data_IF_071437055906
#
_entry.id   IF_071437055906
#
_cell.length_a   1.000
_cell.length_b   1.000
_cell.length_c   1.000
_cell.angle_alpha   90.00
_cell.angle_beta   90.00
_cell.angle_gamma   90.00
#
_symmetry.space_group_name_H-M   'P 1'
#
loop_
_entity.id
_entity.type
_entity.pdbx_description
1 polymer ?
#
# COMPACT_ATOMS: atom_id res chain seq x y z
N UNK A 1 -22.56 72.66 60.91
CA UNK A 1 -22.15 71.22 61.21
C UNK A 1 -22.51 70.54 59.83
N UNK A 2 -22.79 71.35 58.82
CA UNK A 2 -22.94 69.87 57.65
C UNK A 2 -21.52 69.54 56.99
N UNK A 3 -20.84 70.29 57.89
CA UNK A 3 -19.30 70.02 56.82
C UNK A 3 -18.30 68.75 57.15
N UNK A 4 -18.74 67.98 58.23
CA UNK A 4 -18.37 66.70 58.94
C UNK A 4 -18.89 65.83 58.30
N UNK A 5 -19.99 65.83 58.12
CA UNK A 5 -21.35 65.00 57.68
C UNK A 5 -20.82 64.33 55.98
N UNK A 6 -20.74 65.68 55.30
CA UNK A 6 -20.40 65.74 53.87
C UNK A 6 -18.63 65.11 53.93
N UNK A 7 -18.13 65.47 54.42
CA UNK A 7 -16.35 64.59 54.44
C UNK A 7 -16.62 62.73 55.06
N UNK A 8 -17.29 62.93 56.25
CA UNK A 8 -17.37 61.39 56.79
C UNK A 8 -18.36 60.25 55.57
N UNK A 9 -19.35 60.94 55.00
CA UNK A 9 -20.15 60.19 53.71
C UNK A 9 -19.15 59.91 52.17
N UNK A 10 -17.99 60.49 52.04
CA UNK A 10 -17.00 61.00 51.09
C UNK A 10 -16.25 59.62 51.72
N UNK A 11 -15.69 59.70 52.93
CA UNK A 11 -14.68 58.98 53.20
C UNK A 11 -15.20 57.43 53.66
N UNK A 12 -16.94 57.05 53.88
CA UNK A 12 -17.19 56.20 53.38
C UNK A 12 -17.91 55.34 52.00
N UNK A 13 -17.86 56.44 51.20
CA UNK A 13 -17.83 55.68 49.96
C UNK A 13 -16.61 55.59 48.79
N UNK A 14 -15.59 56.09 49.73
CA UNK A 14 -14.22 55.34 49.36
C UNK A 14 -13.80 54.10 49.51
N UNK A 15 -14.44 54.21 50.88
CA UNK A 15 -13.90 52.80 51.69
C UNK A 15 -15.05 51.41 51.25
N UNK A 16 -16.29 51.91 50.66
CA UNK A 16 -16.89 50.86 49.44
C UNK A 16 -16.47 50.45 48.52
N UNK A 17 -15.80 51.28 47.92
CA UNK A 17 -15.80 51.02 46.47
C UNK A 17 -14.34 50.10 46.71
N UNK A 18 -13.62 50.39 47.51
CA UNK A 18 -11.91 49.98 48.03
C UNK A 18 -11.95 48.14 48.41
N UNK A 19 -13.49 48.27 49.12
CA UNK A 19 -14.06 47.10 49.67
C UNK A 19 -14.86 46.07 47.88
N UNK A 20 -15.40 46.68 47.50
CA UNK A 20 -15.83 46.65 46.03
C UNK A 20 -14.63 45.70 45.34
N UNK A 21 -13.68 46.81 45.35
CA UNK A 21 -12.65 45.85 44.15
C UNK A 21 -12.33 44.95 44.89
N UNK A 22 -11.70 44.87 46.58
CA UNK A 22 -11.07 43.64 46.90
C UNK A 22 -12.21 42.02 46.59
N UNK A 23 -13.22 42.37 46.80
CA UNK A 23 -14.30 41.59 46.30
C UNK A 23 -14.17 40.76 45.17
N UNK A 24 -14.07 42.07 43.81
CA UNK A 24 -14.30 41.35 42.85
C UNK A 24 -12.39 40.99 42.54
N UNK A 25 -11.66 41.20 42.79
CA UNK A 25 -10.12 40.53 42.51
C UNK A 25 -9.94 39.40 43.16
N UNK A 26 -10.83 38.67 44.33
CA UNK A 26 -11.22 37.85 45.63
C UNK A 26 -11.82 36.84 44.45
N UNK A 27 -13.02 37.23 43.85
CA UNK A 27 -13.96 36.76 42.53
C UNK A 27 -13.24 36.41 41.68
N UNK A 28 -12.38 36.94 41.12
CA UNK A 28 -11.36 36.74 40.06
C UNK A 28 -10.35 35.41 39.66
N UNK A 29 -9.99 35.92 41.33
CA UNK A 29 -8.73 34.54 41.42
C UNK A 29 -9.77 33.44 41.61
N UNK A 30 -10.89 32.91 42.42
CA UNK A 30 -11.71 31.82 42.64
C UNK A 30 -11.98 31.60 40.91
N UNK A 31 -12.63 32.39 40.31
CA UNK A 31 -12.68 31.88 39.22
C UNK A 31 -11.77 31.25 38.22
N UNK A 32 -10.67 31.71 38.14
CA UNK A 32 -9.56 31.21 37.45
C UNK A 32 -9.12 29.82 38.22
N UNK A 33 -9.17 29.50 39.53
CA UNK A 33 -9.20 28.44 40.37
C UNK A 33 -9.96 27.48 39.77
N UNK A 34 -11.14 27.63 39.99
CA UNK A 34 -12.79 26.90 39.21
C UNK A 34 -12.20 26.77 37.83
N UNK A 35 -11.69 27.29 36.72
CA UNK A 35 -11.24 26.89 35.68
C UNK A 35 -9.97 26.29 35.53
N UNK A 36 -9.34 26.57 36.31
CA UNK A 36 -7.86 25.31 36.60
C UNK A 36 -8.07 23.61 36.96
N UNK A 37 -9.00 23.71 38.04
CA UNK A 37 -10.03 22.82 38.39
C UNK A 37 -10.58 22.02 37.33
N UNK A 38 -11.46 22.46 36.51
CA UNK A 38 -11.93 22.07 35.55
C UNK A 38 -11.35 21.53 34.52
N UNK A 39 -10.39 22.13 34.03
CA UNK A 39 -9.31 21.07 32.97
C UNK A 39 -8.72 20.53 33.62
N UNK A 40 -8.15 20.18 34.66
CA UNK A 40 -7.39 19.44 35.55
C UNK A 40 -8.25 17.86 35.71
N UNK A 41 -9.75 18.24 35.55
CA UNK A 41 -10.74 17.06 36.24
C UNK A 41 -11.05 16.21 34.51
N UNK A 42 -10.92 17.08 33.87
CA UNK A 42 -11.74 16.72 32.64
C UNK A 42 -10.32 16.07 31.65
N UNK A 43 -8.97 16.52 31.82
CA UNK A 43 -7.72 15.42 31.82
C UNK A 43 -7.68 14.39 32.30
N UNK A 44 -8.61 14.15 33.83
CA UNK A 44 -8.58 13.12 34.84
C UNK A 44 -9.69 12.11 34.27
N UNK A 45 -10.67 12.35 33.68
CA UNK A 45 -11.28 11.76 32.56
C UNK A 45 -11.33 11.12 31.86
N UNK A 46 -10.22 11.67 30.63
CA UNK A 46 -9.72 11.28 30.09
C UNK A 46 -8.70 10.24 30.16
N UNK A 47 -7.97 10.04 31.04
CA UNK A 47 -7.07 9.17 31.54
C UNK A 47 -7.97 8.14 32.24
N UNK A 48 -9.47 8.23 32.61
CA UNK A 48 -9.76 6.91 33.26
C UNK A 48 -10.35 6.20 32.14
N UNK A 49 -10.97 7.58 31.03
CA UNK A 49 -11.52 6.00 29.92
C UNK A 49 -10.42 5.30 29.08
N UNK A 50 -9.12 5.93 29.35
CA UNK A 50 -8.02 4.89 28.74
C UNK A 50 -7.79 4.11 29.41
N UNK A 51 -7.98 4.26 30.95
CA UNK A 51 -7.74 2.76 31.83
C UNK A 51 -8.45 2.17 31.73
N UNK A 52 -10.18 2.40 31.80
CA UNK A 52 -11.20 1.53 31.64
C UNK A 52 -11.24 0.74 30.50
N UNK A 53 -10.57 0.84 29.26
CA UNK A 53 -10.39 0.85 28.29
C UNK A 53 -9.37 -0.76 28.12
N UNK A 54 -8.33 -0.27 28.77
CA UNK A 54 -6.85 -1.17 28.84
C UNK A 54 -6.89 -1.99 30.09
N UNK A 55 -7.69 -2.06 31.35
CA UNK A 55 -7.74 -2.71 32.34
C UNK A 55 -8.98 -4.12 31.76
N UNK A 56 -8.37 -5.10 31.64
CA UNK A 56 -9.27 -6.19 30.96
C UNK A 56 -10.01 -6.83 31.76
N UNK A 57 -11.02 -6.89 32.06
CA UNK A 57 -11.79 -7.67 32.99
C UNK A 57 -11.49 -9.38 32.56
N UNK A 58 -11.65 -9.84 31.40
CA UNK A 58 -11.68 -11.44 31.12
C UNK A 58 -10.23 -11.59 29.56
N UNK A 59 -8.96 -11.41 30.29
CA UNK A 59 -8.17 -11.83 29.02
C UNK A 59 -7.84 -12.82 28.62
N UNK A 60 -7.56 -12.84 26.95
CA UNK A 60 -7.73 -14.31 26.75
C UNK A 60 -6.07 -14.78 26.53
N UNK A 61 -5.77 -15.91 26.81
CA UNK A 61 -4.10 -16.32 26.98
C UNK A 61 -3.96 -16.99 25.67
N UNK A 62 -3.23 -16.82 24.77
CA UNK A 62 -2.75 -17.61 23.50
C UNK A 62 -0.95 -17.84 23.86
N UNK A 63 -0.64 -19.19 23.66
CA UNK A 63 0.22 -20.09 23.76
C UNK A 63 0.67 -20.22 22.25
N UNK A 64 1.36 -19.60 21.93
CA UNK A 64 1.97 -19.90 20.19
C UNK A 64 3.46 -20.64 20.11
N UNK A 65 3.53 -21.87 19.53
CA UNK A 65 4.64 -22.12 20.03
C UNK A 65 5.81 -22.25 21.09
N UNK A 66 4.79 -22.74 22.65
CA UNK A 66 5.26 -22.35 23.45
C UNK A 66 6.02 -20.61 24.43
N UNK A 67 5.27 -19.43 23.33
CA UNK A 67 5.40 -18.22 23.65
C UNK A 67 4.02 -18.11 24.25
N UNK A 68 3.68 -17.63 25.48
CA UNK A 68 2.37 -16.57 25.95
C UNK A 68 2.37 -15.87 25.54
N UNK A 69 1.34 -15.51 24.95
CA UNK A 69 0.79 -13.74 24.49
C UNK A 69 -1.00 -13.69 25.49
N UNK A 70 -1.28 -11.96 25.90
CA UNK A 70 -2.22 -12.17 26.23
C UNK A 70 -2.88 -10.89 25.94
N UNK A 71 -4.24 -10.89 25.52
CA UNK A 71 -5.07 -9.76 24.96
C UNK A 71 -6.49 -9.72 24.95
N UNK A 72 -6.82 -9.16 24.49
CA UNK A 72 -8.77 -9.38 24.47
C UNK A 72 -9.76 -10.12 23.53
N UNK A 73 -10.51 -10.42 24.06
CA UNK A 73 -11.24 -10.85 22.22
C UNK A 73 -11.82 -9.37 21.52
N UNK A 74 -11.50 -8.59 21.96
CA UNK A 74 -12.06 -7.24 21.19
C UNK A 74 -11.00 -7.43 20.29
N UNK A 75 -9.89 -7.48 20.44
CA UNK A 75 -8.58 -7.16 19.95
C UNK A 75 -8.68 -8.15 18.86
N UNK A 76 -8.45 -9.73 19.66
CA UNK A 76 -8.62 -11.34 18.26
C UNK A 76 -9.80 -10.63 17.06
N UNK A 77 -10.72 -9.89 17.89
CA UNK A 77 -12.18 -10.11 16.41
C UNK A 77 -11.95 -8.70 15.86
N UNK A 78 -11.36 -8.22 15.98
CA UNK A 78 -11.73 -6.38 15.32
C UNK A 78 -11.30 -6.67 13.94
N UNK A 79 -10.88 -7.39 13.42
CA UNK A 79 -10.39 -8.09 11.77
C UNK A 79 -11.84 -9.11 11.43
N UNK A 80 -12.59 -9.27 10.94
CA UNK A 80 -13.73 -10.14 10.68
C UNK A 80 -13.16 -10.69 9.69
N UNK A 81 -13.95 -12.07 9.46
CA UNK A 81 -13.09 -13.43 8.59
C UNK A 81 -11.45 -13.75 8.85
N UNK A 82 -11.08 -13.13 10.05
CA UNK A 82 -9.53 -13.76 9.95
C UNK A 82 -9.79 -14.64 11.06
N UNK A 83 -8.52 -15.47 10.87
CA UNK A 83 -7.99 -17.00 12.09
C UNK A 83 -8.97 -16.80 13.52
N UNK A 84 -8.32 -15.54 13.87
CA UNK A 84 -8.63 -15.19 15.34
C UNK A 84 -10.02 -15.41 15.50
N UNK A 85 -10.75 -14.47 14.87
CA UNK A 85 -12.17 -14.36 14.67
C UNK A 85 -13.30 -15.25 14.86
N UNK A 86 -12.40 -16.45 13.78
CA UNK A 86 -13.68 -17.71 13.27
C UNK A 86 -13.04 -18.69 14.92
N UNK A 87 -11.96 -18.51 15.20
CA UNK A 87 -11.94 -18.94 16.27
C UNK A 87 -12.65 -18.60 17.45
N UNK A 88 -13.00 -17.43 17.99
CA UNK A 88 -13.84 -16.68 19.00
C UNK A 88 -15.13 -16.37 18.79
N UNK A 89 -15.82 -17.03 17.33
CA UNK A 89 -16.65 -16.67 17.17
C UNK A 89 -17.55 -17.96 17.29
N UNK A 90 -17.26 -19.44 17.66
CA UNK A 90 -18.07 -20.57 18.18
C UNK A 90 -18.53 -21.35 16.84
N UNK A 91 -17.81 -20.84 15.89
CA UNK A 91 -18.43 -21.67 14.11
C UNK A 91 -16.96 -23.11 14.20
N UNK A 92 -15.95 -23.12 14.94
CA UNK A 92 -14.85 -23.97 15.11
C UNK A 92 -15.04 -24.43 16.38
N UNK A 93 -15.34 -25.60 16.60
CA UNK A 93 -15.45 -26.48 18.01
C UNK A 93 -13.76 -26.42 18.45
N UNK A 94 -13.33 -25.40 18.75
CA UNK A 94 -12.12 -25.13 19.82
C UNK A 94 -12.35 -25.13 20.97
N UNK A 95 -11.68 -26.42 21.79
CA UNK A 95 -11.19 -26.37 23.65
C UNK A 95 -10.16 -25.58 23.77
N UNK A 96 -10.69 -24.59 25.45
CA UNK A 96 -9.10 -24.35 25.95
C UNK A 96 -8.78 -25.37 26.25
N UNK A 97 -7.59 -25.00 26.72
CA UNK A 97 -6.24 -26.35 27.55
C UNK A 97 -6.90 -26.62 28.32
N UNK A 98 -6.92 -27.92 28.68
CA UNK A 98 -7.32 -28.89 29.73
C UNK A 98 -7.61 -28.38 30.85
N UNK A 99 -6.78 -27.38 31.30
CA UNK A 99 -6.41 -27.02 33.02
C UNK A 99 -6.89 -25.22 33.03
N UNK A 100 -6.92 -24.48 32.14
CA UNK A 100 -7.19 -23.10 32.25
C UNK A 100 -8.30 -22.43 31.63
N UNK A 101 -9.34 -21.94 32.10
CA UNK A 101 -9.81 -21.07 31.01
C UNK A 101 -9.66 -19.78 30.05
N UNK A 102 -10.37 -19.87 28.93
CA UNK A 102 -9.29 -19.05 28.57
C UNK A 102 -8.15 -18.81 27.46
N UNK A 103 -7.51 -20.26 27.41
CA UNK A 103 -6.12 -20.18 27.16
C UNK A 103 -6.24 -21.37 26.33
N UNK A 104 -5.85 -20.52 25.15
CA UNK A 104 -5.56 -21.41 23.31
C UNK A 104 -4.12 -21.68 23.28
N UNK A 105 -3.50 -22.48 22.69
CA UNK A 105 -2.59 -23.25 21.84
C UNK A 105 -2.72 -23.28 20.56
N UNK A 106 -1.73 -22.79 19.94
CA UNK A 106 -1.45 -22.58 18.42
C UNK A 106 -0.24 -23.27 18.28
N UNK A 107 -0.01 -23.85 16.98
CA UNK A 107 0.63 -24.63 16.98
C UNK A 107 1.85 -23.52 16.18
N UNK A 108 1.98 -22.64 16.04
CA UNK A 108 3.18 -21.78 15.21
C UNK A 108 4.31 -21.29 15.81
N UNK A 109 5.28 -20.55 14.69
CA UNK A 109 6.59 -19.75 15.81
C UNK A 109 5.70 -18.42 16.37
N UNK A 110 6.32 -18.20 17.88
CA UNK A 110 5.18 -17.31 18.45
C UNK A 110 6.34 -15.97 18.49
N UNK A 111 7.85 -15.94 17.79
CA UNK A 111 8.64 -15.37 17.83
C UNK A 111 8.64 -13.82 17.35
N UNK A 112 7.74 -13.50 16.57
CA UNK A 112 7.73 -12.19 15.83
C UNK A 112 5.99 -12.11 16.22
N UNK A 113 5.33 -12.94 17.02
CA UNK A 113 3.72 -12.78 16.82
C UNK A 113 3.32 -11.20 17.83
N UNK A 114 4.23 -11.21 18.57
CA UNK A 114 4.08 -9.22 18.72
C UNK A 114 3.83 -8.29 17.93
N UNK A 115 4.52 -8.55 16.90
CA UNK A 115 4.09 -7.55 15.65
C UNK A 115 2.77 -7.37 14.85
N UNK A 116 2.18 -8.97 14.64
CA UNK A 116 0.87 -9.24 14.64
C UNK A 116 -0.43 -8.61 15.47
N UNK A 117 0.36 -9.01 17.18
CA UNK A 117 -0.81 -8.61 18.32
C UNK A 117 -0.69 -7.35 18.25
N UNK A 118 0.39 -6.85 17.85
CA UNK A 118 0.45 -5.24 18.12
C UNK A 118 -0.65 -4.51 16.65
N UNK A 119 -0.33 -5.11 15.58
CA UNK A 119 -0.64 -4.91 14.56
C UNK A 119 -2.72 -4.99 14.26
N UNK A 120 -3.17 -6.19 15.18
CA UNK A 120 -4.51 -6.58 16.12
C UNK A 120 -4.81 -5.42 16.76
N UNK A 121 -4.31 -4.85 17.91
CA UNK A 121 -4.33 -3.68 18.64
C UNK A 121 -4.89 -2.52 17.87
N UNK A 122 -3.92 -1.79 17.70
CA UNK A 122 -3.67 -0.09 16.63
C UNK A 122 -3.91 0.07 15.24
N UNK A 123 -3.42 -1.01 14.55
CA UNK A 123 -3.66 -1.12 12.97
C UNK A 123 -2.56 -0.55 12.22
N UNK A 124 -1.46 -0.35 12.90
CA UNK A 124 0.20 0.14 12.47
C UNK A 124 1.02 -0.69 11.95
N UNK A 125 1.23 -1.30 10.43
CA UNK A 125 2.14 -1.93 9.87
C UNK A 125 3.08 -1.14 10.03
N UNK A 126 3.49 0.29 10.64
CA UNK A 126 4.96 0.52 10.50
C UNK A 126 5.75 0.09 11.53
N UNK A 127 5.31 -0.43 12.45
CA UNK A 127 5.80 -1.49 14.00
C UNK A 127 6.82 -2.08 13.26
N UNK A 128 6.70 -2.82 12.07
CA UNK A 128 7.61 -4.23 12.03
C UNK A 128 8.99 -3.37 11.35
N UNK A 129 10.12 -4.32 11.70
CA UNK A 129 11.32 -4.61 11.49
C UNK A 129 11.26 -4.63 10.10
N UNK A 130 12.32 -4.09 9.09
CA UNK A 130 12.66 -5.07 8.00
C UNK A 130 12.76 -5.97 7.87
N UNK A 131 13.84 -6.68 8.88
CA UNK A 131 14.94 -7.59 9.11
C UNK A 131 13.70 -8.95 9.31
N UNK A 132 12.40 -8.65 10.18
CA UNK A 132 11.75 -9.46 10.47
C UNK A 132 10.15 -9.53 9.63
N UNK A 133 10.37 -8.85 8.22
CA UNK A 133 8.91 -8.57 7.51
C UNK A 133 8.79 -9.53 7.39
N UNK A 134 8.93 -10.30 6.38
CA UNK A 134 9.12 -11.90 5.38
C UNK A 134 8.42 -12.97 6.59
N UNK A 135 9.08 -12.86 7.66
CA UNK A 135 8.48 -13.77 8.92
C UNK A 135 7.57 -13.27 8.64
N UNK A 136 7.04 -12.16 9.57
CA UNK A 136 6.07 -11.81 10.08
C UNK A 136 5.04 -11.78 9.03
N UNK A 137 5.15 -11.36 7.69
CA UNK A 137 4.02 -11.61 6.51
C UNK A 137 3.76 -13.26 6.31
N UNK A 138 4.30 -13.82 6.55
CA UNK A 138 4.17 -15.14 6.78
C UNK A 138 3.12 -15.83 7.37
N UNK A 139 3.69 -15.50 8.48
CA UNK A 139 2.93 -15.52 9.63
C UNK A 139 1.37 -15.00 9.54
N UNK A 140 1.08 -13.78 9.17
CA UNK A 140 -0.23 -13.26 8.65
C UNK A 140 -0.97 -13.71 7.71
N UNK A 141 -0.31 -14.25 6.67
CA UNK A 141 -1.18 -15.09 5.81
C UNK A 141 -1.81 -16.25 5.99
N UNK A 142 -0.85 -16.85 7.25
CA UNK A 142 -1.67 -18.28 8.32
C UNK A 142 -3.05 -17.83 8.49
N UNK A 143 -2.70 -16.61 9.61
CA UNK A 143 -3.68 -16.51 10.38
C UNK A 143 -5.06 -15.36 9.42
N UNK A 144 -4.66 -15.45 8.16
CA UNK A 144 -5.97 -14.35 7.42
C UNK A 144 -5.79 -13.44 7.72
N UNK A 145 -5.15 -12.56 7.97
CA UNK A 145 -5.01 -11.17 7.92
C UNK A 145 -4.24 -10.83 7.11
N UNK A 146 -5.22 -9.63 6.52
CA UNK A 146 -4.61 -9.17 5.06
C UNK A 146 -4.02 -7.94 5.45
N UNK A 147 -2.59 -7.92 5.36
CA UNK A 147 -1.99 -6.39 5.29
C UNK A 147 -2.81 -5.37 4.74
N UNK A 148 -3.09 -3.85 4.99
CA UNK A 148 -2.85 -3.46 3.49
C UNK A 148 -1.49 -3.42 3.70
N UNK A 149 -1.71 -4.01 2.02
CA UNK A 149 -0.23 -3.61 1.27
C UNK A 149 -0.18 -2.22 0.91
N UNK A 150 1.03 -1.24 1.42
CA UNK A 150 1.42 -0.46 0.80
C UNK A 150 0.64 -0.35 -0.61
N UNK A 151 -0.02 0.82 -1.00
CA UNK A 151 -0.52 0.50 -2.40
C UNK A 151 0.16 0.34 -3.05
N UNK A 152 0.05 -0.86 -3.98
CA UNK A 152 1.12 -1.27 -4.82
C UNK A 152 0.43 0.26 -6.16
N UNK A 153 1.97 0.63 -6.81
CA UNK A 153 1.84 1.67 -7.64
C UNK A 153 1.43 1.40 -9.06
N UNK A 154 1.34 0.08 -9.02
CA UNK A 154 0.50 -0.82 -10.18
C UNK A 154 -0.90 -1.53 -9.36
N UNK A 155 -1.42 -1.51 -10.18
CA UNK A 155 -2.91 -1.94 -10.77
C UNK A 155 -3.43 -3.39 -11.41
N UNK A 156 -1.98 -3.39 -11.82
CA UNK A 156 -2.27 -4.40 -12.65
C UNK A 156 -1.48 -5.97 -11.89
N UNK A 157 -0.39 -5.70 -10.91
CA UNK A 157 0.81 -6.18 -10.43
C UNK A 157 0.97 -5.99 -8.74
N UNK A 158 1.47 -7.26 -8.19
CA UNK A 158 1.77 -7.02 -7.03
C UNK A 158 2.61 -6.36 -6.42
N UNK A 159 3.53 -5.46 -5.57
CA UNK A 159 4.38 -5.15 -5.15
C UNK A 159 5.93 -6.04 -5.04
N UNK A 160 5.51 -7.26 -4.72
CA UNK A 160 7.13 -8.41 -5.21
C UNK A 160 7.17 -8.82 -6.42
N UNK A 161 6.27 -8.50 -7.46
CA UNK A 161 6.52 -8.68 -9.31
C UNK A 161 7.58 -7.20 -9.36
N UNK A 162 7.41 -5.92 -8.43
CA UNK A 162 8.45 -4.82 -8.95
C UNK A 162 9.78 -5.07 -7.81
N UNK A 163 9.61 -6.13 -7.10
CA UNK A 163 11.12 -6.84 -6.83
C UNK A 163 11.70 -7.66 -7.55
N UNK A 164 10.92 -8.30 -8.43
CA UNK A 164 11.57 -9.66 -9.58
C UNK A 164 12.08 -8.46 -10.73
N UNK A 165 11.19 -7.20 -10.80
CA UNK A 165 11.78 -6.29 -12.08
C UNK A 165 13.11 -5.82 -11.91
N UNK A 166 12.86 -4.93 -10.09
CA UNK A 166 14.49 -4.60 -10.01
C UNK A 166 15.55 -5.46 -9.97
N UNK A 167 15.31 -7.09 -9.88
CA UNK A 167 16.36 -7.81 -10.02
C UNK A 167 16.78 -7.56 -11.31
N UNK A 168 15.78 -7.81 -12.23
CA UNK A 168 15.88 -7.89 -13.89
C UNK A 168 16.39 -6.70 -14.30
N UNK A 169 16.48 -5.72 -13.74
CA UNK A 169 17.00 -4.47 -14.02
C UNK A 169 18.55 -4.40 -13.80
N UNK A 170 18.70 -4.80 -12.65
CA UNK A 170 20.10 -5.11 -11.71
C UNK A 170 20.12 -3.62 -10.54
N UNK A 171 19.22 -3.28 -10.51
CA UNK A 171 19.34 -2.11 -9.42
C UNK A 171 17.43 -1.42 -8.74
N UNK A 172 17.41 -1.35 -7.76
CA UNK A 172 16.30 -0.94 -7.13
C UNK A 172 15.64 0.46 -7.78
N UNK A 173 14.27 0.75 -8.37
CA UNK A 173 13.15 1.50 -8.75
C UNK A 173 13.26 2.38 -8.48
N UNK A 174 12.71 3.74 -8.78
CA UNK A 174 11.54 4.56 -8.04
C UNK A 174 10.25 4.80 -9.12
N UNK A 175 9.49 4.02 -9.34
CA UNK A 175 7.96 4.04 -10.12
C UNK A 175 7.10 4.76 -9.81
N UNK A 176 7.54 5.85 -10.61
CA UNK A 176 6.48 6.84 -10.87
C UNK A 176 5.48 6.49 -12.00
N UNK A 177 3.88 6.69 -11.96
CA UNK A 177 3.34 6.30 -13.06
C UNK A 177 3.02 7.45 -13.77
N UNK A 178 3.25 7.11 -15.31
CA UNK A 178 3.60 7.99 -16.25
C UNK A 178 2.15 8.31 -16.80
N UNK A 179 1.53 7.01 -17.36
CA UNK A 179 0.46 6.61 -18.18
C UNK A 179 -0.87 5.18 -17.65
N UNK A 180 -1.50 5.43 -17.33
CA UNK A 180 -2.51 4.73 -17.47
C UNK A 180 -4.02 4.59 -18.87
N UNK A 181 -3.89 3.54 -19.29
CA UNK A 181 -5.16 3.64 -20.22
C UNK A 181 -6.14 4.23 -19.64
N UNK A 182 -7.04 3.06 -18.75
CA UNK A 182 -8.26 3.38 -18.51
C UNK A 182 -8.33 4.81 -17.74
N UNK A 183 -7.13 5.79 -17.26
CA UNK A 183 -7.15 7.00 -17.05
C UNK A 183 -7.06 8.32 -17.72
N UNK A 184 -6.31 7.75 -18.83
CA UNK A 184 -5.32 9.17 -20.20
C UNK A 184 -5.96 8.66 -21.77
N UNK A 185 -6.85 7.59 -21.41
CA UNK A 185 -7.06 6.96 -22.99
C UNK A 185 -6.14 6.26 -23.48
N UNK A 186 -6.94 4.90 -24.53
CA UNK A 186 -5.85 4.17 -24.69
C UNK A 186 -5.12 4.10 -25.91
N UNK A 187 -5.53 5.67 -26.88
CA UNK A 187 -5.05 5.97 -28.35
C UNK A 187 -3.89 6.43 -28.19
N UNK A 188 -2.76 5.95 -29.18
CA UNK A 188 -1.80 6.57 -29.72
C UNK A 188 -1.05 7.87 -28.86
N UNK A 189 -2.18 9.16 -29.32
CA UNK A 189 -1.74 10.31 -28.78
C UNK A 189 -1.82 10.03 -27.39
N UNK A 190 -2.51 9.45 -26.67
CA UNK A 190 -2.31 9.71 -25.01
C UNK A 190 -1.16 9.22 -24.48
N UNK A 191 -1.07 7.61 -24.85
CA UNK A 191 0.84 7.28 -24.70
C UNK A 191 1.54 8.11 -24.85
N UNK A 192 1.82 8.97 -25.89
CA UNK A 192 3.03 9.25 -26.16
C UNK A 192 3.00 11.39 -25.68
N UNK A 193 1.73 11.65 -25.08
CA UNK A 193 1.52 12.98 -24.07
C UNK A 193 2.30 12.72 -22.79
N UNK A 194 1.97 11.51 -22.48
CA UNK A 194 2.31 11.20 -21.17
C UNK A 194 3.83 10.62 -21.22
N UNK A 195 3.89 9.46 -22.27
CA UNK A 195 5.70 8.80 -22.22
C UNK A 195 6.61 9.40 -22.55
N UNK A 196 6.29 10.19 -23.95
CA UNK A 196 8.05 10.74 -24.79
C UNK A 196 8.07 11.70 -24.22
N UNK A 197 10.06 11.48 -24.14
CA UNK A 197 11.24 11.97 -23.47
C UNK A 197 10.75 12.15 -21.80
N UNK A 198 10.22 10.68 -21.46
CA UNK A 198 10.61 10.49 -19.55
C UNK A 198 11.69 9.61 -19.55
N UNK A 199 12.54 9.17 -20.04
CA UNK A 199 13.58 8.31 -19.88
C UNK A 199 13.44 6.80 -19.87
N UNK A 200 13.87 5.90 -19.20
CA UNK A 200 13.85 4.85 -18.62
C UNK A 200 12.44 4.60 -18.44
N UNK A 201 11.96 3.70 -18.77
CA UNK A 201 10.00 2.89 -18.53
C UNK A 201 10.30 1.50 -18.63
N UNK A 202 9.29 1.19 -18.00
CA UNK A 202 8.56 -0.26 -17.97
C UNK A 202 7.28 0.06 -18.18
N UNK A 203 6.76 -0.90 -19.14
CA UNK A 203 5.46 -0.85 -19.19
C UNK A 203 4.57 -2.34 -18.75
N UNK A 204 3.73 -2.12 -17.74
CA UNK A 204 2.65 -3.49 -17.79
C UNK A 204 1.81 -3.50 -18.68
N UNK A 205 0.95 -4.37 -19.20
CA UNK A 205 -0.06 -4.49 -20.43
C UNK A 205 -1.13 -5.94 -19.58
N UNK A 206 -2.26 -5.36 -19.28
CA UNK A 206 -3.42 -6.72 -18.86
C UNK A 206 -4.02 -6.72 -20.20
N UNK A 207 -4.44 -7.83 -20.64
CA UNK A 207 -4.99 -8.57 -21.68
C UNK A 207 -6.40 -8.73 -20.66
N UNK A 208 -7.07 -8.48 -21.30
CA UNK A 208 -8.37 -9.54 -21.34
C UNK A 208 -8.91 -10.97 -21.25
N UNK A 209 -7.80 -11.24 -21.65
CA UNK A 209 -7.28 -13.02 -21.32
C UNK A 209 -7.43 -13.36 -19.76
N UNK A 210 -6.55 -12.33 -19.04
CA UNK A 210 -6.33 -12.00 -17.89
C UNK A 210 -4.91 -12.42 -17.61
N UNK A 211 -3.96 -12.21 -18.54
CA UNK A 211 -2.14 -12.27 -18.80
C UNK A 211 -1.70 -10.91 -18.80
N UNK A 212 -0.52 -11.27 -17.93
CA UNK A 212 0.07 -9.94 -17.57
C UNK A 212 1.56 -9.64 -18.02
N UNK A 213 1.94 -9.02 -18.80
CA UNK A 213 2.93 -8.85 -19.63
C UNK A 213 3.15 -7.18 -19.99
N UNK A 214 4.91 -7.44 -20.35
CA UNK A 214 5.04 -6.04 -21.36
C UNK A 214 6.86 -5.52 -21.39
N UNK A 215 7.56 -4.99 -20.84
CA UNK A 215 8.58 -4.28 -21.41
C UNK A 215 9.39 -3.18 -20.75
N UNK A 216 10.77 -3.58 -20.51
CA UNK A 216 11.29 -2.34 -20.03
C UNK A 216 12.07 -1.40 -21.67
N UNK A 217 11.69 0.12 -21.79
CA UNK A 217 12.29 0.62 -22.51
C UNK A 217 13.65 1.62 -21.47
N UNK A 218 14.92 1.22 -22.16
CA UNK A 218 15.92 2.07 -21.47
C UNK A 218 16.09 3.12 -22.42
N UNK A 219 15.84 3.52 -23.12
CA UNK A 219 15.69 4.70 -23.54
C UNK A 219 14.43 5.60 -23.87
N UNK A 220 14.69 6.73 -23.97
CA UNK A 220 12.80 7.73 -24.68
C UNK A 220 11.96 7.44 -25.88
N UNK A 221 10.85 7.16 -25.22
CA UNK A 221 9.94 7.15 -26.23
C UNK A 221 9.63 7.94 -27.12
N UNK A 222 9.79 8.00 -28.56
CA UNK A 222 9.69 8.78 -29.46
C UNK A 222 8.77 8.19 -30.56
N UNK A 223 8.80 9.13 -31.68
CA UNK A 223 7.77 9.28 -32.97
C UNK A 223 8.40 8.85 -34.07
N UNK A 224 9.92 8.74 -34.38
CA UNK A 224 10.48 8.85 -35.74
C UNK A 224 10.44 7.59 -36.57
N UNK A 225 9.33 6.71 -36.19
CA UNK A 225 9.61 5.84 -37.62
C UNK A 225 10.62 4.61 -37.18
N UNK A 226 11.16 4.80 -36.14
CA UNK A 226 12.82 3.84 -36.39
C UNK A 226 12.88 2.86 -35.60
N UNK A 227 13.66 2.18 -35.32
CA UNK A 227 13.62 1.00 -34.56
C UNK A 227 15.00 1.41 -33.49
N UNK A 228 14.76 1.66 -32.35
CA UNK A 228 16.11 1.92 -31.36
C UNK A 228 16.40 0.85 -30.54
N UNK A 229 16.73 1.24 -29.10
CA UNK A 229 17.39 0.35 -27.96
C UNK A 229 18.58 0.17 -27.75
N UNK A 230 18.56 -1.21 -26.89
CA UNK A 230 20.18 -1.21 -26.20
C UNK A 230 19.80 -2.52 -25.53
N UNK A 231 20.85 -3.20 -25.36
CA UNK A 231 21.15 -5.03 -25.15
C UNK A 231 20.51 -4.58 -23.32
N UNK A 232 20.15 -3.51 -22.65
CA UNK A 232 19.48 -3.15 -21.23
C UNK A 232 17.57 -3.33 -21.70
N UNK A 233 17.38 -3.44 -22.95
CA UNK A 233 16.03 -3.89 -23.16
C UNK A 233 15.66 -5.23 -23.00
N UNK A 234 14.46 -5.07 -22.58
CA UNK A 234 13.64 -6.64 -22.58
C UNK A 234 12.09 -6.60 -22.45
N UNK A 235 11.73 -7.80 -22.91
CA UNK A 235 10.13 -7.79 -22.47
C UNK A 235 10.16 -9.37 -21.43
N UNK A 236 8.65 -9.14 -20.80
CA UNK A 236 8.70 -9.84 -19.71
C UNK A 236 7.11 -10.69 -19.56
N UNK A 237 6.85 -11.79 -19.14
CA UNK A 237 5.35 -11.65 -18.96
C UNK A 237 5.33 -12.15 -17.65
N UNK A 238 4.73 -12.15 -16.47
CA UNK A 238 4.29 -11.81 -15.36
C UNK A 238 3.09 -13.15 -14.92
N UNK A 239 1.75 -12.46 -15.69
CA UNK A 239 0.84 -13.70 -15.18
C UNK A 239 0.84 -14.45 -16.65
N UNK A 240 0.46 -15.63 -16.96
CA UNK A 240 0.40 -15.86 -17.95
C UNK A 240 -0.26 -17.37 -17.45
N UNK A 241 -1.20 -17.73 -18.98
CA UNK A 241 -2.07 -19.09 -18.97
C UNK A 241 -1.90 -20.57 -18.98
N UNK A 242 -0.33 -20.33 -19.45
CA UNK A 242 0.85 -21.49 -19.29
C UNK A 242 1.39 -22.04 -18.46
N UNK A 243 1.40 -20.99 -16.94
CA UNK A 243 1.63 -21.83 -15.37
C UNK A 243 2.85 -21.51 -15.58
N UNK A 244 3.91 -20.35 -16.31
CA UNK A 244 4.89 -20.50 -16.25
C UNK A 244 5.05 -19.87 -15.54
N UNK A 245 6.43 -19.60 -14.72
CA UNK A 245 6.77 -18.36 -13.90
C UNK A 245 7.19 -17.21 -14.07
N UNK A 246 6.90 -16.10 -13.69
CA UNK A 246 7.49 -14.71 -14.56
C UNK A 246 8.75 -14.61 -14.79
N UNK A 247 8.76 -14.48 -16.11
CA UNK A 247 10.13 -15.18 -17.41
C UNK A 247 10.18 -13.62 -17.84
N UNK A 248 11.30 -13.09 -18.25
CA UNK A 248 12.32 -12.29 -18.56
C UNK A 248 12.91 -12.97 -19.90
N UNK A 249 12.46 -12.26 -21.14
CA UNK A 249 13.16 -12.26 -22.40
C UNK A 249 14.31 -11.01 -22.92
N UNK A 250 15.37 -11.40 -23.13
CA UNK A 250 16.37 -10.40 -23.51
C UNK A 250 16.56 -10.54 -25.01
N UNK A 251 16.76 -9.37 -25.42
CA UNK A 251 16.75 -9.14 -27.00
C UNK A 251 17.73 -10.25 -27.82
N UNK A 252 17.60 -9.99 -28.87
CA UNK A 252 18.34 -11.00 -29.74
C UNK A 252 19.76 -10.58 -30.12
N UNK A 253 20.93 -10.26 -30.35
CA UNK A 253 21.91 -9.70 -31.08
C UNK A 253 21.57 -10.07 -32.63
N UNK A 254 21.37 -8.92 -33.36
CA UNK A 254 21.04 -8.80 -34.66
C UNK A 254 22.43 -8.13 -34.83
N UNK A 255 23.35 -8.49 -36.04
CA UNK A 255 24.80 -8.12 -36.33
C UNK A 255 25.13 -7.23 -36.50
N UNK A 256 26.11 -6.05 -36.40
CA UNK A 256 26.69 -5.30 -36.23
C UNK A 256 25.92 -4.08 -35.92
N UNK A 257 25.36 -3.77 -34.50
CA UNK A 257 24.86 -2.13 -34.41
C UNK A 257 23.87 -2.12 -34.60
N UNK A 258 22.52 -3.18 -35.30
CA UNK A 258 20.94 -3.15 -35.20
C UNK A 258 19.91 -3.33 -34.37
N UNK A 259 20.39 -2.49 -33.40
CA UNK A 259 18.79 -2.35 -32.28
C UNK A 259 17.58 -2.26 -32.68
N UNK A 260 16.83 -3.69 -32.51
CA UNK A 260 15.38 -3.67 -32.73
C UNK A 260 14.33 -4.46 -32.15
N UNK A 261 14.94 -3.52 -30.52
CA UNK A 261 14.34 -3.94 -29.18
C UNK A 261 13.06 -2.88 -28.77
N UNK A 262 12.75 -1.43 -29.41
CA UNK A 262 12.34 -1.08 -29.46
C UNK A 262 11.30 0.14 -30.69
N UNK A 263 10.12 0.25 -30.82
CA UNK A 263 9.87 1.27 -32.15
C UNK A 263 9.38 2.67 -31.73
N UNK A 264 9.68 3.55 -32.26
CA UNK A 264 9.11 4.72 -32.12
C UNK A 264 7.92 4.67 -33.80
N UNK A 265 6.16 5.37 -33.32
CA UNK A 265 6.02 4.92 -34.18
C UNK A 265 4.76 6.32 -34.02
N UNK A 266 4.25 7.17 -34.60
CA UNK A 266 2.73 7.71 -34.05
C UNK A 266 1.44 7.20 -34.30
N UNK A 267 2.01 5.68 -35.08
CA UNK A 267 0.59 4.97 -35.03
C UNK A 267 -0.17 3.61 -34.02
N UNK A 268 0.84 3.52 -32.69
CA UNK A 268 0.50 2.96 -31.72
C UNK A 268 1.62 3.60 -30.72
N UNK A 269 0.76 3.05 -29.74
CA UNK A 269 1.87 3.25 -28.33
C UNK A 269 2.81 2.59 -28.09
N UNK A 270 3.01 1.64 -26.92
CA UNK A 270 4.28 0.59 -26.76
C UNK A 270 4.59 -0.09 -28.34
N UNK A 271 5.39 -0.10 -28.68
CA UNK A 271 6.15 -1.03 -29.65
C UNK A 271 7.57 -2.07 -29.01
N UNK A 272 7.59 -3.24 -28.35
CA UNK A 272 8.77 -3.31 -28.56
C UNK A 272 8.75 -5.05 -29.51
N UNK A 273 10.52 -4.81 -29.79
CA UNK A 273 10.95 -5.66 -31.15
C UNK A 273 10.07 -5.49 -32.26
N UNK A 274 10.57 -6.43 -33.30
CA UNK A 274 9.32 -6.16 -34.65
C UNK A 274 8.55 -6.77 -34.58
N UNK A 275 7.42 -5.84 -33.90
CA UNK A 275 6.22 -6.38 -33.38
C UNK A 275 6.05 -7.52 -32.39
N UNK A 276 6.68 -8.21 -31.32
CA UNK A 276 7.04 -8.78 -30.03
C UNK A 276 5.88 -8.37 -29.38
N UNK A 277 5.69 -7.21 -29.03
CA UNK A 277 4.52 -6.40 -28.74
C UNK A 277 4.36 -5.26 -29.18
N UNK A 278 2.89 -5.18 -29.82
CA UNK A 278 2.52 -3.39 -30.07
C UNK A 278 1.13 -3.44 -29.69
N UNK A 279 0.36 -2.50 -28.90
CA UNK A 279 -0.62 -1.60 -28.34
C UNK A 279 -0.68 -0.63 -29.25
N UNK A 280 -1.35 -0.85 -30.39
CA UNK A 280 -1.90 0.60 -31.47
C UNK A 280 -3.01 0.97 -31.01
N UNK A 281 -3.75 0.45 -29.59
CA UNK A 281 -4.47 1.55 -28.78
C UNK A 281 -6.12 1.19 -29.69
N UNK A 282 -7.03 0.34 -28.97
CA UNK A 282 -8.16 0.33 -28.96
C UNK A 282 -8.66 -0.58 -27.64
N UNK A 283 -9.41 -0.27 -26.80
CA UNK A 283 -9.83 -1.17 -25.75
C UNK A 283 -10.80 -1.94 -25.93
N UNK A 284 -11.50 -2.31 -27.05
CA UNK A 284 -12.98 -2.64 -27.45
C UNK A 284 -12.78 -3.92 -28.56
N UNK A 285 -11.43 -3.62 -29.37
CA UNK A 285 -11.23 -4.67 -30.22
C UNK A 285 -9.98 -5.07 -30.20
N UNK A 286 -9.89 -5.98 -30.58
CA UNK A 286 -8.11 -7.31 -30.84
C UNK A 286 -7.43 -5.82 -32.00
N UNK A 287 -6.86 -5.35 -31.77
CA UNK A 287 -6.22 -4.55 -33.07
C UNK A 287 -4.76 -4.43 -32.34
N UNK A 288 -4.42 -4.92 -30.97
CA UNK A 288 -3.10 -5.04 -30.65
C UNK A 288 -2.78 -6.74 -31.04
N UNK A 289 -1.17 -6.66 -31.20
CA UNK A 289 -0.75 -7.90 -31.64
C UNK A 289 0.62 -8.36 -30.94
N UNK A 290 0.98 -9.65 -31.13
CA UNK A 290 2.06 -10.36 -30.12
C UNK A 290 2.56 -10.76 -31.66
N UNK A 291 3.63 -10.62 -31.98
CA UNK A 291 4.52 -11.37 -33.03
C UNK A 291 6.02 -11.64 -32.63
N UNK A 292 6.21 -12.28 -30.78
CA UNK A 292 7.05 -12.77 -30.19
C UNK A 292 7.67 -14.40 -30.95
N UNK A 293 8.46 -15.06 -31.03
CA UNK A 293 10.03 -13.92 -30.80
C UNK A 293 10.64 -13.65 -32.06
N UNK A 294 10.54 -12.49 -32.52
CA UNK A 294 11.19 -11.74 -33.90
C UNK A 294 12.36 -11.51 -32.90
N UNK A 295 12.40 -10.26 -32.27
CA UNK A 295 13.71 -9.26 -31.37
C UNK A 295 14.04 -9.87 -30.37
N UNK A 296 13.33 -10.76 -29.41
CA UNK A 296 13.50 -11.36 -28.02
C UNK A 296 13.60 -12.78 -28.42
N UNK A 297 14.89 -13.29 -27.48
CA UNK A 297 15.03 -14.66 -27.59
C UNK A 297 13.61 -15.40 -26.66
N UNK A 298 13.03 -16.30 -27.19
CA UNK A 298 12.35 -17.65 -26.51
C UNK A 298 13.17 -18.48 -25.95
N UNK A 299 13.29 -18.47 -24.74
CA UNK A 299 13.71 -19.54 -23.70
C UNK A 299 12.71 -20.86 -23.22
N UNK A 300 11.38 -20.61 -23.43
CA UNK A 300 10.33 -21.51 -23.07
C UNK A 300 9.77 -22.37 -24.25
N UNK A 301 10.17 -21.89 -25.53
CA UNK A 301 9.81 -22.50 -26.64
C UNK A 301 8.40 -21.98 -26.98
N UNK A 302 7.24 -21.46 -26.54
CA UNK A 302 6.19 -21.41 -26.88
C UNK A 302 5.68 -19.71 -27.29
N UNK A 303 6.83 -19.46 -27.22
CA UNK A 303 6.53 -18.25 -28.35
C UNK A 303 5.22 -17.37 -27.61
N UNK A 304 4.32 -16.92 -28.55
CA UNK A 304 3.51 -15.75 -28.63
C UNK A 304 2.60 -16.11 -27.22
N UNK A 305 2.27 -17.56 -27.00
CA UNK A 305 1.28 -17.93 -26.44
C UNK A 305 1.83 -17.73 -24.84
N UNK A 306 3.02 -16.94 -24.65
CA UNK A 306 3.59 -16.68 -22.98
C UNK A 306 3.33 -15.40 -22.93
N UNK A 307 1.91 -14.72 -23.57
CA UNK A 307 1.72 -13.22 -24.10
C UNK A 307 0.60 -13.14 -23.61
N UNK A 308 -0.19 -14.06 -24.64
CA UNK A 308 -1.82 -14.33 -24.78
C UNK A 308 -2.49 -15.87 -25.59
N UNK A 309 -3.65 -15.86 -25.29
CA UNK A 309 -4.31 -16.72 -26.05
C UNK A 309 -4.23 -16.87 -27.48
N UNK A 310 -4.03 -15.56 -27.91
CA UNK A 310 -4.62 -15.59 -29.81
C UNK A 310 -3.27 -14.54 -30.14
N UNK A 311 -2.70 -14.37 -31.55
CA UNK A 311 -1.52 -13.01 -31.91
C UNK A 311 -2.23 -12.03 -31.99
N UNK A 312 -3.53 -11.76 -32.20
CA UNK A 312 -4.50 -10.23 -31.25
C UNK A 312 -5.17 -10.08 -30.07
N UNK A 313 -4.95 -9.01 -29.48
CA UNK A 313 -5.36 -9.23 -28.03
C UNK A 313 -6.06 -7.75 -27.84
N UNK A 314 -7.01 -8.20 -27.29
CA UNK A 314 -7.83 -6.74 -26.25
C UNK A 314 -7.07 -6.51 -24.77
N UNK A 315 -6.69 -4.88 -25.07
CA UNK A 315 -5.85 -4.59 -23.43
C UNK A 315 -6.83 -4.15 -22.75
N UNK A 316 -7.17 -5.10 -21.74
CA UNK A 316 -8.19 -4.45 -20.58
C UNK A 316 -7.77 -3.09 -20.18
N UNK A 317 -6.30 -3.31 -19.62
CA UNK A 317 -5.50 -2.15 -18.83
C UNK A 317 -4.14 -1.84 -19.44
N UNK A 318 -3.53 -0.92 -18.98
CA UNK A 318 -2.35 -0.49 -19.28
C UNK A 318 -1.39 0.69 -18.42
N UNK A 319 -0.75 0.43 -17.84
CA UNK A 319 0.19 0.97 -17.29
C UNK A 319 1.73 1.29 -17.41
N UNK A 320 2.14 2.66 -17.72
CA UNK A 320 3.79 2.73 -17.92
C UNK A 320 3.92 3.37 -16.86
N UNK A 321 5.27 2.83 -16.32
CA UNK A 321 6.08 3.65 -15.35
C UNK A 321 7.73 4.34 -15.79
N UNK A 322 7.62 5.83 -15.16
CA UNK A 322 9.47 5.98 -15.35
C UNK A 322 10.21 5.11 -14.20
N UNK A 323 10.87 4.96 -14.33
CA UNK A 323 12.25 4.22 -13.54
C UNK A 323 13.44 4.79 -13.22
#
# INVERSE_FOLDING_TARGET
MLDKTQTTAKQIVSLLKDLEGYFKDEQNQLNEEIGNLEATRTKINEIKKIIDATMISDPITLNIGGKKFQTTKATLTRIKGTYFDVMLSGEADIKPMTDTTNTFFIDRDGSNFKYILNYLRDGDINVIPKEVKSEVEREMKFYKIDLPLPPSPSTLIELSHFELINDWIGSKQNYTLLYKGSRDGFDSPAFHRCCNGKGKTITLIKAHDGNVFGGYNSQDWNLNGSYYGDSSCFIFTIVNKQGLAPTRYLGRQMGFGVYQYVRGSAHAGPIFGVSDIVVSGNPTTPTNTIGFPRSYTDTTGLGSQTFTSSTTFIVEDIEVFKV
#
